data_IF_038952210347
#
_entry.id   IF_038952210347
#
_cell.length_a   1.000
_cell.length_b   1.000
_cell.length_c   1.000
_cell.angle_alpha   90.00
_cell.angle_beta   90.00
_cell.angle_gamma   90.00
#
_symmetry.space_group_name_H-M   'P 1'
#
loop_
_entity.id
_entity.type
_entity.pdbx_description
1 polymer ?
#
# COMPACT_ATOMS: atom_id res chain seq x y z
N UNK A 1 17.45 31.01 -18.00
CA UNK A 1 17.01 29.84 -17.31
C UNK A 1 15.91 29.76 -17.73
N UNK A 2 16.24 28.52 -18.12
CA UNK A 2 15.15 27.92 -19.18
C UNK A 2 14.58 26.81 -18.25
N UNK A 3 12.69 27.65 -19.04
CA UNK A 3 11.91 26.41 -17.86
C UNK A 3 11.59 25.28 -19.04
N UNK A 4 11.90 24.14 -18.14
CA UNK A 4 11.41 22.85 -18.26
C UNK A 4 10.06 22.48 -18.06
N UNK A 5 8.98 22.77 -19.60
CA UNK A 5 7.80 22.28 -19.63
C UNK A 5 7.78 20.92 -19.26
N UNK A 6 7.58 20.21 -18.23
CA UNK A 6 6.98 19.15 -17.92
C UNK A 6 5.73 18.65 -18.53
N UNK A 7 5.11 17.85 -19.47
CA UNK A 7 4.35 17.44 -19.81
C UNK A 7 3.65 16.99 -19.27
N UNK A 8 2.50 17.94 -18.86
CA UNK A 8 1.58 17.05 -17.78
C UNK A 8 0.68 16.29 -18.28
N UNK A 9 1.34 15.20 -18.01
CA UNK A 9 0.32 14.14 -17.88
C UNK A 9 -0.45 14.10 -16.72
N UNK A 10 -1.69 13.64 -17.60
CA UNK A 10 -3.31 13.65 -16.63
C UNK A 10 -2.97 12.66 -16.20
N UNK A 11 -2.93 13.14 -14.74
CA UNK A 11 -2.63 11.74 -13.34
C UNK A 11 -4.39 11.42 -14.01
N UNK A 12 -3.93 9.46 -13.71
CA UNK A 12 -4.73 8.71 -14.12
C UNK A 12 -5.38 8.46 -12.02
N UNK A 13 -6.89 9.10 -12.30
CA UNK A 13 -7.41 9.30 -10.78
C UNK A 13 -7.81 7.86 -10.51
N UNK A 14 -7.36 7.39 -9.84
CA UNK A 14 -8.15 6.34 -9.30
C UNK A 14 -8.97 6.72 -8.32
N UNK A 15 -10.73 5.85 -8.75
CA UNK A 15 -11.69 6.02 -7.93
C UNK A 15 -11.93 5.98 -6.72
N UNK A 16 -12.35 6.69 -5.85
CA UNK A 16 -12.93 6.72 -4.33
C UNK A 16 -13.42 5.20 -4.14
N UNK A 17 -12.88 4.35 -3.48
CA UNK A 17 -13.35 3.24 -3.54
C UNK A 17 -12.97 1.68 -4.27
N UNK A 18 -12.04 2.12 -5.15
CA UNK A 18 -11.59 1.04 -5.99
C UNK A 18 -10.69 0.26 -5.37
N UNK A 19 -10.06 0.17 -3.92
CA UNK A 19 -9.41 -0.59 -3.37
C UNK A 19 -10.45 -0.03 -1.97
N UNK A 20 -10.47 -1.47 -1.37
CA UNK A 20 -10.86 -1.82 -0.36
C UNK A 20 -10.05 -2.21 0.69
N UNK A 21 -9.41 -2.01 1.76
CA UNK A 21 -8.09 -2.21 2.76
C UNK A 21 -9.21 -2.12 4.16
N UNK A 22 -9.27 -3.78 4.54
CA UNK A 22 -9.68 -3.36 6.10
C UNK A 22 -8.78 -3.90 6.63
N UNK A 23 -8.53 -2.46 7.51
CA UNK A 23 -7.51 -2.72 9.02
C UNK A 23 -8.09 -3.24 10.00
N UNK A 24 -8.50 -3.91 10.09
CA UNK A 24 -9.06 -4.77 11.26
C UNK A 24 -8.02 -4.87 12.59
N UNK A 25 -8.09 -3.74 13.54
CA UNK A 25 -7.57 -3.84 14.62
C UNK A 25 -7.55 -5.24 15.24
N UNK A 26 -6.36 -5.27 15.39
CA UNK A 26 -6.35 -6.77 16.84
C UNK A 26 -6.80 -5.82 18.32
N UNK A 27 -7.96 -6.48 18.67
CA UNK A 27 -8.47 -6.13 20.13
C UNK A 27 -7.64 -6.40 21.04
N UNK A 28 -6.78 -5.62 21.92
CA UNK A 28 -5.46 -5.76 22.87
C UNK A 28 -5.72 -7.01 23.63
N UNK A 29 -7.45 -7.20 23.90
CA UNK A 29 -7.54 -8.31 25.02
C UNK A 29 -7.38 -9.62 23.98
N UNK A 30 -7.72 -9.62 22.78
CA UNK A 30 -7.61 -11.03 21.66
C UNK A 30 -6.04 -11.56 21.48
N UNK A 31 -4.55 -10.90 22.20
CA UNK A 31 -3.29 -11.06 21.69
C UNK A 31 -3.03 -12.41 22.30
N UNK A 32 -4.03 -13.02 23.38
CA UNK A 32 -3.36 -14.46 23.62
C UNK A 32 -3.93 -15.55 23.00
N UNK A 33 -5.31 -15.16 21.86
CA UNK A 33 -5.30 -16.38 20.98
C UNK A 33 -5.11 -16.60 20.02
N UNK A 34 -4.44 -17.59 20.17
CA UNK A 34 -3.59 -18.35 18.70
C UNK A 34 -4.30 -17.97 16.67
N UNK A 35 -5.72 -18.58 17.59
CA UNK A 35 -6.38 -18.06 16.14
C UNK A 35 -6.78 -17.21 15.32
N UNK A 36 -7.25 -16.29 16.34
CA UNK A 36 -7.18 -14.79 16.24
C UNK A 36 -6.22 -14.11 15.73
N UNK A 37 -4.67 -14.50 15.87
CA UNK A 37 -3.49 -14.14 15.65
C UNK A 37 -3.46 -14.70 14.34
N UNK A 38 -3.44 -15.99 14.08
CA UNK A 38 -3.24 -16.39 12.52
C UNK A 38 -4.13 -15.78 11.69
N UNK A 39 -5.67 -15.41 12.13
CA UNK A 39 -6.72 -15.03 11.12
C UNK A 39 -6.55 -13.68 10.60
N UNK A 40 -5.51 -12.82 11.44
CA UNK A 40 -5.40 -11.37 11.71
C UNK A 40 -3.76 -11.25 10.57
N UNK A 41 -2.84 -12.25 10.79
CA UNK A 41 -1.86 -12.76 9.98
C UNK A 41 -2.12 -12.15 8.54
N UNK A 42 -3.57 -13.01 8.49
CA UNK A 42 -3.66 -13.58 7.24
C UNK A 42 -4.59 -12.15 6.30
N UNK A 43 -5.24 -11.57 7.18
CA UNK A 43 -5.90 -10.33 6.51
C UNK A 43 -5.02 -9.36 5.97
N UNK A 44 -4.02 -9.10 7.20
CA UNK A 44 -2.50 -8.25 6.83
C UNK A 44 -1.76 -8.64 5.98
N UNK A 45 -1.86 -9.90 5.22
CA UNK A 45 -0.78 -10.07 4.40
C UNK A 45 -1.71 -9.53 2.94
N UNK A 46 -3.16 -10.13 2.78
CA UNK A 46 -4.07 -9.32 1.99
C UNK A 46 -4.25 -7.53 1.95
N UNK A 47 -3.77 -7.43 2.86
CA UNK A 47 -3.64 -5.77 3.11
C UNK A 47 -2.58 -4.86 2.35
N UNK A 48 -1.71 -6.11 2.98
CA UNK A 48 -0.17 -5.52 2.74
C UNK A 48 0.20 -5.60 0.85
N UNK A 49 -0.60 -6.78 -0.09
CA UNK A 49 -0.55 -7.08 -1.24
C UNK A 49 -1.43 -5.97 -1.91
N UNK A 50 -2.60 -5.49 -1.37
CA UNK A 50 -3.29 -4.43 -1.83
C UNK A 50 -2.81 -3.27 -2.20
N UNK A 51 -2.04 -2.95 -0.51
CA UNK A 51 -1.06 -1.60 -0.36
C UNK A 51 0.50 -1.87 -1.55
N UNK A 52 0.74 -2.97 -1.72
CA UNK A 52 1.77 -2.96 -2.90
C UNK A 52 1.14 -2.84 -4.06
N UNK A 53 0.14 -2.85 -5.03
CA UNK A 53 -0.73 -2.79 -6.12
C UNK A 53 -0.79 -1.34 -6.16
N UNK A 54 -1.20 -0.73 -4.96
CA UNK A 54 -1.45 0.82 -5.01
C UNK A 54 -0.30 1.45 -4.93
N UNK A 55 0.53 1.53 -4.28
CA UNK A 55 1.84 2.03 -4.29
C UNK A 55 2.30 1.72 -6.39
N UNK A 56 2.64 0.58 -6.53
CA UNK A 56 3.05 0.48 -8.02
C UNK A 56 2.46 1.21 -9.03
N UNK A 57 0.76 1.44 -8.85
CA UNK A 57 0.59 1.99 -10.04
C UNK A 57 0.24 3.33 -9.97
N UNK A 58 0.80 3.77 -8.58
CA UNK A 58 0.92 5.18 -8.44
C UNK A 58 2.39 5.67 -8.40
N UNK A 59 3.19 5.08 -8.56
CA UNK A 59 4.73 4.65 -9.04
C UNK A 59 4.79 5.37 -10.35
N UNK A 60 4.36 4.43 -11.13
CA UNK A 60 3.67 4.67 -12.89
C UNK A 60 3.31 5.96 -13.29
N UNK A 61 2.63 6.91 -12.65
CA UNK A 61 1.88 8.11 -12.43
C UNK A 61 2.84 8.87 -11.74
N UNK A 62 3.55 8.84 -10.85
CA UNK A 62 4.44 9.34 -10.51
C UNK A 62 5.52 8.93 -10.14
N UNK A 63 6.33 8.67 -11.29
CA UNK A 63 7.82 7.86 -10.88
C UNK A 63 9.06 8.78 -9.80
N UNK A 64 8.78 9.94 -9.77
CA UNK A 64 9.79 10.97 -8.83
C UNK A 64 9.19 11.02 -7.91
N UNK A 65 8.07 10.33 -7.20
CA UNK A 65 7.58 10.88 -6.03
C UNK A 65 8.35 9.58 -4.83
N UNK A 66 9.13 10.21 -3.94
CA UNK A 66 9.93 9.49 -2.75
C UNK A 66 9.29 8.73 -1.70
N UNK A 67 8.13 8.86 -1.56
CA UNK A 67 7.45 8.45 -1.17
C UNK A 67 6.86 7.21 -1.33
N UNK A 68 5.71 7.30 -2.60
CA UNK A 68 6.05 6.53 -3.27
C UNK A 68 6.89 5.29 -3.66
N UNK A 69 8.13 5.67 -3.59
CA UNK A 69 9.60 4.55 -3.84
C UNK A 69 9.38 4.19 -2.18
N UNK A 70 9.43 4.60 -1.50
CA UNK A 70 9.15 4.21 -0.06
C UNK A 70 8.60 3.24 0.56
N UNK A 71 6.99 3.52 -0.12
CA UNK A 71 5.76 2.99 0.46
C UNK A 71 6.22 1.60 -0.78
N UNK A 72 6.23 1.44 -1.89
CA UNK A 72 6.58 0.21 -2.36
C UNK A 72 7.78 -0.58 -1.74
N UNK A 73 8.78 -0.07 -1.20
CA UNK A 73 9.88 -1.09 -0.55
C UNK A 73 9.02 -1.34 1.20
N UNK A 74 8.74 -0.78 1.59
CA UNK A 74 7.85 -1.35 2.86
C UNK A 74 7.05 -2.63 2.31
N UNK A 75 5.82 -2.42 1.65
CA UNK A 75 5.15 -3.35 1.41
C UNK A 75 5.90 -4.39 0.76
N UNK A 76 6.92 -4.21 0.35
CA UNK A 76 7.76 -5.82 -0.29
C UNK A 76 8.30 -5.98 0.85
N UNK A 77 9.03 -5.36 2.10
CA UNK A 77 9.52 -6.03 2.86
C UNK A 77 8.28 -6.72 3.92
N UNK A 78 7.34 -6.38 3.57
CA UNK A 78 6.24 -6.79 4.39
C UNK A 78 5.66 -8.03 3.90
N UNK A 79 6.02 -8.23 2.62
CA UNK A 79 5.24 -9.01 2.32
C UNK A 79 6.37 -9.99 2.24
N UNK A 80 7.74 -10.14 2.41
CA UNK A 80 8.62 -11.43 2.41
C UNK A 80 9.02 -11.30 3.98
N UNK A 81 8.26 -10.95 4.84
CA UNK A 81 8.12 -10.98 6.82
C UNK A 81 6.87 -11.67 7.08
N UNK A 82 5.99 -11.68 6.15
CA UNK A 82 4.58 -12.27 6.21
C UNK A 82 4.21 -13.52 5.66
#
# INVERSE_FOLDING_TARGET
>A
MKCVTMDSAKPKVLAPGMYAIDVSLILPHCRNNKEVHLDYLKHLKESVETLHEIADEARVERPLDRSLASACLYTKQSQELL
#
